data_IF_677897561006
#
_entry.id   IF_677897561006
#
_cell.length_a   1.000
_cell.length_b   1.000
_cell.length_c   1.000
_cell.angle_alpha   90.00
_cell.angle_beta   90.00
_cell.angle_gamma   90.00
#
_symmetry.space_group_name_H-M   'P 1'
#
loop_
_entity.id
_entity.type
_entity.pdbx_description
1 polymer ?
#
# COMPACT_ATOMS: atom_id res chain seq x y z
N UNK A 1 -12.92 6.03 -9.20
CA UNK A 1 -12.62 6.68 -8.02
C UNK A 1 -11.55 6.06 -7.50
N UNK A 2 -10.57 6.21 -6.69
CA UNK A 2 -9.36 5.10 -6.15
C UNK A 2 -9.71 5.09 -4.71
N UNK A 3 -9.82 4.27 -3.75
CA UNK A 3 -10.14 4.24 -2.41
C UNK A 3 -8.68 3.87 -1.42
N UNK A 4 -8.56 4.81 -0.09
CA UNK A 4 -7.21 4.92 0.70
C UNK A 4 -7.78 3.56 1.45
N UNK A 5 -7.03 2.17 1.22
CA UNK A 5 -7.56 1.22 2.57
C UNK A 5 -6.38 1.42 3.54
N UNK A 6 -6.63 1.29 4.66
CA UNK A 6 -5.96 1.20 5.96
C UNK A 6 -5.84 -0.17 6.67
N UNK A 7 -5.35 -0.52 6.89
CA UNK A 7 -4.92 -2.14 7.41
C UNK A 7 -4.71 -2.04 8.85
N UNK A 8 -5.58 -2.48 9.94
CA UNK A 8 -5.86 -2.00 11.11
C UNK A 8 -6.80 -3.42 11.53
N UNK A 9 -6.39 -3.92 12.92
CA UNK A 9 -7.15 -4.80 13.61
C UNK A 9 -8.19 -3.24 13.87
N UNK A 10 -9.47 -4.39 14.03
CA UNK A 10 -10.83 -4.18 14.51
C UNK A 10 -10.61 -3.29 16.26
N UNK A 11 -9.54 -4.33 17.11
CA UNK A 11 -9.61 -3.79 18.60
C UNK A 11 -8.53 -2.97 18.58
N UNK A 12 -8.15 -2.33 17.79
CA UNK A 12 -6.78 -1.25 17.96
C UNK A 12 -7.45 0.28 17.72
N UNK A 13 -8.13 0.33 18.71
CA UNK A 13 -9.05 1.84 18.75
C UNK A 13 -8.49 2.96 18.46
N UNK A 14 -7.31 2.74 19.80
CA UNK A 14 -6.19 4.34 19.34
C UNK A 14 -5.92 4.67 18.17
N UNK A 15 -5.39 3.75 17.46
CA UNK A 15 -4.58 3.69 16.13
C UNK A 15 -5.69 3.98 15.11
N UNK A 16 -6.92 3.15 15.53
CA UNK A 16 -8.38 3.79 14.16
C UNK A 16 -8.26 5.08 14.43
N UNK A 17 -8.69 5.67 15.91
CA UNK A 17 -8.57 7.17 15.98
C UNK A 17 -7.76 7.94 15.81
N UNK A 18 -6.49 7.51 15.87
CA UNK A 18 -5.08 8.58 15.17
C UNK A 18 -5.72 8.58 13.34
N UNK A 19 -6.08 7.62 12.99
CA UNK A 19 -6.02 7.23 11.66
C UNK A 19 -7.31 7.96 10.96
N UNK A 20 -8.78 8.50 12.04
CA UNK A 20 -9.75 9.19 11.70
C UNK A 20 -9.35 10.62 11.50
N UNK A 21 -8.24 11.08 12.77
CA UNK A 21 -7.98 12.40 12.94
C UNK A 21 -6.89 12.36 11.88
N UNK A 22 -6.21 11.83 11.38
CA UNK A 22 -4.70 12.34 10.40
C UNK A 22 -5.28 12.27 8.80
N UNK A 23 -6.67 11.60 8.44
CA UNK A 23 -7.54 11.49 7.38
C UNK A 23 -8.12 12.89 7.35
N UNK A 24 -9.17 12.93 8.26
CA UNK A 24 -9.61 14.42 8.69
C UNK A 24 -9.56 15.10 8.59
N UNK A 25 -8.37 15.67 9.15
CA UNK A 25 -7.19 17.27 9.19
C UNK A 25 -7.11 17.42 7.71
N UNK A 26 -7.61 16.35 6.65
CA UNK A 26 -7.43 16.90 5.33
C UNK A 26 -8.40 16.28 4.01
N UNK A 27 -9.21 16.02 5.04
CA UNK A 27 -10.68 15.93 4.09
C UNK A 27 -10.27 14.58 3.39
N UNK A 28 -9.38 13.77 3.25
CA UNK A 28 -9.04 12.16 3.07
C UNK A 28 -10.13 11.58 3.26
N UNK A 29 -10.64 10.59 2.38
CA UNK A 29 -11.44 9.69 2.12
C UNK A 29 -10.61 8.52 2.36
N UNK A 30 -11.52 7.71 3.37
CA UNK A 30 -10.49 6.51 3.33
C UNK A 30 -11.74 5.21 3.98
N UNK A 31 -11.04 4.19 3.64
CA UNK A 31 -11.58 2.67 4.26
C UNK A 31 -10.49 1.68 5.60
N UNK A 32 -11.27 1.74 6.15
CA UNK A 32 -10.75 0.34 6.95
C UNK A 32 -10.72 -0.77 6.53
N UNK A 33 -9.95 -1.62 6.17
CA UNK A 33 -9.75 -3.05 6.47
C UNK A 33 -9.26 -3.73 7.20
N UNK A 34 -10.49 -4.58 7.81
CA UNK A 34 -9.88 -5.23 9.13
C UNK A 34 -9.01 -6.46 9.06
N UNK A 35 -7.30 -5.82 9.26
CA UNK A 35 -6.62 -6.98 9.35
C UNK A 35 -6.43 -8.02 9.62
N UNK A 36 -6.06 -9.08 9.52
CA UNK A 36 -5.95 -10.55 9.34
C UNK A 36 -4.86 -10.67 10.95
N UNK A 37 -5.83 -11.60 11.62
CA UNK A 37 -4.72 -12.07 13.21
C UNK A 37 -4.62 -13.67 12.83
N UNK A 38 -3.41 -14.36 13.58
CA UNK A 38 -3.34 -15.38 13.70
C UNK A 38 -4.81 -16.57 14.18
N UNK A 39 -4.99 -17.57 13.56
CA UNK A 39 -6.47 -17.96 13.60
C UNK A 39 -6.36 -18.64 11.94
N UNK A 40 -7.88 -19.99 12.67
CA UNK A 40 -7.72 -21.29 11.69
C UNK A 40 -8.56 -20.41 9.84
N UNK A 41 -9.13 -19.23 10.45
CA UNK A 41 -9.66 -18.38 8.92
C UNK A 41 -7.69 -17.94 8.28
N UNK A 42 -6.91 -17.80 8.66
CA UNK A 42 -5.76 -17.29 8.43
C UNK A 42 -5.33 -18.47 7.62
N UNK A 43 -5.27 -19.66 8.54
CA UNK A 43 -4.35 -20.88 7.66
C UNK A 43 -5.52 -21.34 6.30
N UNK A 44 -6.33 -21.13 6.56
CA UNK A 44 -7.90 -21.05 5.14
C UNK A 44 -7.03 -20.86 4.42
N UNK A 45 -7.08 -19.07 4.48
CA UNK A 45 -6.94 -18.48 3.29
C UNK A 45 -5.50 -18.50 2.81
N UNK A 46 -4.45 -19.08 3.99
CA UNK A 46 -2.99 -19.28 3.41
C UNK A 46 -2.88 -20.66 2.40
N UNK A 47 -3.44 -21.95 2.41
CA UNK A 47 -3.62 -23.13 1.95
C UNK A 47 -4.35 -22.66 0.54
N UNK A 48 -5.19 -21.67 0.54
CA UNK A 48 -6.05 -21.29 -0.76
C UNK A 48 -5.01 -20.67 -1.63
N UNK A 49 -4.86 -19.60 -1.18
CA UNK A 49 -4.04 -18.50 -2.15
C UNK A 49 -2.46 -18.73 -1.87
N UNK A 50 -1.94 -19.27 -1.33
CA UNK A 50 -0.20 -18.93 -1.12
C UNK A 50 0.19 -19.97 -0.14
N UNK A 51 -0.20 -21.38 -0.46
CA UNK A 51 -0.05 -22.66 0.41
C UNK A 51 1.53 -22.49 0.62
N UNK A 52 2.79 -22.35 -0.16
CA UNK A 52 3.68 -22.24 0.20
C UNK A 52 4.44 -21.30 1.27
N UNK A 53 3.41 -20.12 1.48
CA UNK A 53 3.69 -19.34 2.58
C UNK A 53 3.57 -19.81 3.92
N UNK A 54 2.81 -21.26 4.01
CA UNK A 54 2.64 -21.67 5.45
C UNK A 54 4.10 -22.38 5.99
N UNK A 55 4.76 -22.97 4.50
CA UNK A 55 6.58 -23.12 5.19
C UNK A 55 7.49 -22.30 5.36
N UNK A 56 7.00 -20.87 5.30
CA UNK A 56 8.06 -19.90 5.38
C UNK A 56 8.37 -19.25 6.63
N UNK A 57 9.39 -19.25 6.91
CA UNK A 57 10.35 -18.80 7.63
C UNK A 57 9.41 -17.30 8.44
N UNK A 58 8.53 -16.74 8.85
CA UNK A 58 7.76 -15.92 9.33
C UNK A 58 6.77 -16.65 10.19
N UNK A 59 6.94 -15.48 11.19
CA UNK A 59 6.19 -15.65 12.34
C UNK A 59 4.62 -15.68 11.85
N UNK A 60 3.55 -16.15 12.78
CA UNK A 60 1.88 -16.39 12.62
C UNK A 60 1.46 -15.11 12.35
N UNK A 61 2.15 -14.05 13.39
CA UNK A 61 1.90 -12.42 12.77
C UNK A 61 2.52 -12.20 11.66
N UNK A 62 3.73 -11.90 11.42
CA UNK A 62 4.04 -11.67 10.15
C UNK A 62 3.29 -12.32 9.18
N UNK A 63 2.92 -13.41 8.88
CA UNK A 63 1.73 -13.84 8.14
C UNK A 63 0.49 -13.51 7.94
N UNK A 64 0.09 -12.68 9.26
CA UNK A 64 -1.21 -12.44 8.96
C UNK A 64 -0.80 -11.07 8.53
N UNK A 65 0.00 -10.03 8.98
CA UNK A 65 0.26 -8.81 8.31
C UNK A 65 0.54 -9.01 6.68
N UNK A 66 1.66 -10.02 5.97
CA UNK A 66 1.57 -10.66 4.82
C UNK A 66 0.42 -10.84 4.03
N UNK A 67 -0.42 -11.61 4.62
CA UNK A 67 -1.82 -11.82 3.95
C UNK A 67 -3.15 -11.20 3.84
N UNK A 68 -2.48 -9.70 5.02
CA UNK A 68 -3.75 -8.61 4.36
C UNK A 68 -3.29 -8.12 3.56
N UNK A 69 -2.48 -7.83 3.38
CA UNK A 69 -2.04 -6.94 2.32
C UNK A 69 -2.41 -7.72 0.63
N UNK A 70 -2.14 -9.05 0.91
CA UNK A 70 -2.39 -9.81 -0.35
C UNK A 70 -3.92 -9.94 -0.82
N UNK A 71 -4.49 -9.96 0.41
CA UNK A 71 -6.00 -9.79 -0.14
C UNK A 71 -6.64 -8.50 -0.53
N UNK A 72 -5.87 -7.54 -0.17
CA UNK A 72 -5.91 -6.02 -0.44
C UNK A 72 -5.55 -5.87 -2.08
N UNK A 73 -4.57 -6.76 -2.51
CA UNK A 73 -4.15 -6.87 -3.68
C UNK A 73 -5.01 -7.44 -4.58
N UNK A 74 -5.62 -8.73 -4.03
CA UNK A 74 -6.72 -9.59 -4.44
C UNK A 74 -7.90 -8.68 -4.82
N UNK A 75 -8.05 -7.96 -3.98
CA UNK A 75 -9.31 -7.10 -4.32
C UNK A 75 -9.21 -6.32 -5.49
N UNK A 76 -8.26 -5.49 -5.48
CA UNK A 76 -7.60 -4.85 -6.83
C UNK A 76 -7.93 -5.07 -8.42
N UNK A 77 -7.50 -6.85 -8.18
CA UNK A 77 -7.79 -7.74 -9.14
C UNK A 77 -9.34 -7.62 -9.60
N UNK A 78 -9.53 -8.44 -8.34
CA UNK A 78 -10.77 -9.12 -8.74
C UNK A 78 -12.00 -7.98 -8.83
N UNK A 79 -12.17 -6.61 -8.60
CA UNK A 79 -12.73 -5.76 -8.99
C UNK A 79 -12.10 -4.64 -10.05
N UNK A 80 -11.06 -5.54 -10.49
CA UNK A 80 -10.58 -4.20 -11.77
C UNK A 80 -9.85 -3.40 -11.46
N UNK A 81 -9.88 -2.77 -9.99
CA UNK A 81 -9.40 -1.41 -10.31
C UNK A 81 -7.86 -1.35 -11.09
N UNK A 82 -7.36 -0.09 -11.31
CA UNK A 82 -6.23 0.81 -11.79
C UNK A 82 -5.20 0.46 -10.82
N UNK A 83 -5.69 1.25 -9.65
CA UNK A 83 -4.58 0.91 -8.52
C UNK A 83 -5.42 1.00 -7.33
N UNK A 84 -4.91 0.81 -6.07
CA UNK A 84 -5.12 0.96 -5.29
C UNK A 84 -4.22 1.76 -4.22
N UNK A 85 -4.53 2.30 -2.87
CA UNK A 85 -3.83 2.88 -2.49
C UNK A 85 -3.22 1.97 -0.87
N UNK A 86 -2.84 1.27 0.22
CA UNK A 86 -2.52 0.76 1.18
C UNK A 86 -1.81 1.54 1.80
N UNK A 87 -2.44 1.56 3.21
CA UNK A 87 -1.48 2.08 4.49
C UNK A 87 -1.76 1.28 5.53
N UNK A 88 -0.77 1.23 6.65
CA UNK A 88 -0.93 0.49 8.07
C UNK A 88 -1.77 1.50 8.69
N UNK A 89 -1.96 1.50 10.37
CA UNK A 89 -2.57 1.95 11.00
C UNK A 89 -1.94 2.66 11.74
N UNK A 90 -0.11 3.33 12.00
CA UNK A 90 0.28 3.97 12.47
C UNK A 90 1.15 5.06 11.62
N UNK A 91 0.45 5.33 10.40
CA UNK A 91 1.39 6.52 9.88
C UNK A 91 0.90 7.48 10.43
N UNK A 92 1.79 8.70 10.00
CA UNK A 92 1.23 10.03 9.95
C UNK A 92 1.26 10.87 8.75
N UNK A 93 0.58 11.93 8.21
CA UNK A 93 0.54 12.62 6.69
C UNK A 93 1.58 13.53 6.80
N UNK A 94 1.91 13.43 5.83
CA UNK A 94 2.68 14.68 5.57
C UNK A 94 1.22 15.74 4.86
N UNK A 95 1.57 17.68 5.46
CA UNK A 95 1.46 18.50 5.17
C UNK A 95 0.11 18.43 3.57
N UNK A 96 1.08 18.00 2.72
CA UNK A 96 0.39 17.78 1.17
C UNK A 96 -0.58 16.54 1.11
N UNK A 97 -0.40 15.55 2.46
CA UNK A 97 -1.33 14.03 1.41
C UNK A 97 -2.34 14.38 0.82
N UNK A 98 -3.22 15.50 0.75
CA UNK A 98 -4.29 15.81 0.10
C UNK A 98 -4.03 16.05 -1.57
N UNK A 99 -2.78 16.71 -1.66
CA UNK A 99 -2.75 16.65 -3.10
C UNK A 99 -2.53 14.86 -3.78
N UNK A 100 -2.02 14.00 -3.25
CA UNK A 100 -1.66 13.02 -3.65
C UNK A 100 -3.18 11.87 -2.95
N UNK A 101 -3.97 11.69 -2.63
CA UNK A 101 -4.92 11.01 -1.60
C UNK A 101 -6.14 11.28 -2.11
N UNK A 102 -6.50 12.44 -2.54
CA UNK A 102 -7.93 12.92 -2.62
C UNK A 102 -8.52 11.97 -3.52
N UNK A 103 -9.89 11.79 -4.11
CA UNK A 103 -10.46 11.02 -4.58
C UNK A 103 -10.38 11.86 -5.78
N UNK A 104 -10.25 13.00 -6.35
CA UNK A 104 -10.72 13.56 -7.80
C UNK A 104 -8.84 13.84 -8.35
N UNK A 105 -7.90 13.15 -7.52
CA UNK A 105 -6.06 13.37 -7.94
C UNK A 105 -6.04 11.73 -8.99
N UNK A 106 -5.94 11.86 -10.38
CA UNK A 106 -5.76 11.02 -10.98
C UNK A 106 -3.87 11.16 -11.41
N UNK A 107 -3.15 11.19 -10.44
CA UNK A 107 -1.96 11.51 -10.51
C UNK A 107 -1.31 10.03 -11.34
N UNK A 108 -1.42 8.79 -10.39
CA UNK A 108 -1.39 7.52 -10.81
C UNK A 108 -1.54 7.56 -12.18
N UNK A 109 -3.06 7.36 -12.60
CA UNK A 109 -3.21 7.61 -14.23
C UNK A 109 -2.28 8.05 -14.92
N UNK A 110 -2.52 9.13 -14.79
CA UNK A 110 -1.32 9.84 -15.59
C UNK A 110 -0.64 10.26 -15.80
N UNK A 111 0.80 9.46 -14.75
CA UNK A 111 2.01 9.15 -14.84
C UNK A 111 2.31 7.72 -14.73
N UNK A 112 1.46 7.25 -14.99
CA UNK A 112 1.44 5.30 -15.16
C UNK A 112 1.03 4.52 -15.98
N UNK A 113 0.02 5.67 -17.16
CA UNK A 113 -0.55 5.18 -17.93
C UNK A 113 -0.62 4.17 -19.01
N UNK A 114 0.62 3.79 -18.91
CA UNK A 114 1.51 2.49 -19.90
C UNK A 114 0.67 1.08 -18.94
N UNK A 115 0.38 1.14 -18.28
CA UNK A 115 0.01 -0.55 -17.37
C UNK A 115 0.74 -1.05 -17.07
N UNK A 116 2.04 0.03 -16.71
CA UNK A 116 3.34 -0.96 -15.99
C UNK A 116 3.02 -1.25 -14.56
N UNK A 117 3.46 -2.27 -14.04
CA UNK A 117 3.60 -3.25 -12.91
C UNK A 117 4.32 -2.58 -12.16
N UNK A 118 3.83 -1.55 -11.72
CA UNK A 118 4.35 -0.43 -10.42
C UNK A 118 3.81 -0.57 -9.05
N UNK A 119 4.78 -0.52 -8.07
CA UNK A 119 4.69 -0.07 -6.66
C UNK A 119 5.28 1.21 -6.56
N UNK A 120 4.17 2.03 -5.79
CA UNK A 120 5.12 3.42 -5.45
C UNK A 120 4.56 3.48 -4.03
N UNK A 121 6.03 3.65 -3.60
CA UNK A 121 6.29 3.80 -2.02
C UNK A 121 6.21 5.06 -1.98
N UNK A 122 5.15 4.69 -0.66
CA UNK A 122 4.82 6.59 0.04
C UNK A 122 5.28 7.00 1.14
N UNK A 123 6.12 6.60 1.23
CA UNK A 123 6.62 6.40 2.81
C UNK A 123 8.11 6.30 2.91
N UNK A 124 9.12 7.07 4.02
CA UNK A 124 10.63 6.72 4.08
C UNK A 124 10.66 5.82 5.47
N UNK A 125 11.45 5.05 5.56
CA UNK A 125 11.50 4.10 6.53
C UNK A 125 13.31 4.30 7.16
N UNK A 126 13.59 5.78 7.76
CA UNK A 126 14.82 6.12 8.61
C UNK A 126 16.12 5.29 7.93
N UNK A 127 15.73 5.25 6.20
CA UNK A 127 17.06 4.73 5.68
C UNK A 127 17.24 5.59 4.00
N UNK A 128 18.26 5.84 3.83
CA UNK A 128 18.92 6.95 3.08
C UNK A 128 18.13 6.07 1.46
N UNK A 129 17.51 6.89 0.41
CA UNK A 129 16.86 6.52 -0.33
C UNK A 129 18.01 6.57 -1.32
N UNK A 130 18.21 5.85 -2.56
CA UNK A 130 18.93 5.35 -3.49
C UNK A 130 18.29 5.36 -4.90
N UNK A 131 17.78 6.29 -5.43
CA UNK A 131 17.07 6.24 -6.71
C UNK A 131 18.45 5.78 -7.48
N UNK A 132 17.87 4.83 -8.66
CA UNK A 132 18.31 4.53 -9.51
C UNK A 132 18.79 5.84 -11.30
N UNK A 133 20.22 6.20 -10.83
CA UNK A 133 20.62 7.14 -11.94
C UNK A 133 20.47 6.80 -13.02
N UNK A 134 20.80 5.41 -13.14
CA UNK A 134 20.85 4.95 -14.72
C UNK A 134 19.92 4.70 -15.65
N UNK A 135 18.40 4.80 -15.13
CA UNK A 135 17.16 5.13 -15.70
C UNK A 135 16.81 6.22 -15.62
N UNK A 136 17.57 7.76 -15.46
CA UNK A 136 16.75 8.75 -16.14
C UNK A 136 15.97 8.79 -16.72
N UNK A 137 14.89 8.08 -17.45
CA UNK A 137 13.90 7.72 -18.16
C UNK A 137 12.87 7.35 -17.59
N UNK A 138 12.90 7.38 -16.29
CA UNK A 138 12.05 6.56 -15.45
C UNK A 138 11.62 7.64 -14.41
N UNK A 139 12.44 8.87 -14.43
CA UNK A 139 12.25 10.46 -13.58
C UNK A 139 11.03 10.80 -13.88
N UNK A 140 9.68 10.74 -13.33
CA UNK A 140 8.74 11.61 -13.10
C UNK A 140 8.37 12.77 -11.91
N UNK A 141 7.50 13.88 -12.45
CA UNK A 141 7.23 14.67 -11.22
C UNK A 141 5.83 14.68 -11.71
N UNK A 142 5.32 15.66 -9.96
CA UNK A 142 4.19 15.39 -9.58
C UNK A 142 3.99 16.52 -8.25
N UNK A 143 3.52 17.86 -8.37
CA UNK A 143 3.49 18.41 -7.12
C UNK A 143 5.15 18.82 -6.78
N UNK A 144 5.76 18.95 -6.98
CA UNK A 144 7.14 19.65 -7.23
C UNK A 144 7.76 18.29 -6.06
N UNK A 145 7.25 16.99 -6.56
CA UNK A 145 7.84 15.82 -5.79
C UNK A 145 8.39 15.03 -7.27
N UNK A 146 9.36 14.24 -6.63
CA UNK A 146 9.99 13.19 -7.99
C UNK A 146 9.47 11.99 -7.66
N UNK A 147 9.33 11.28 -8.88
CA UNK A 147 9.17 9.61 -8.56
C UNK A 147 10.16 9.33 -9.21
N UNK A 148 11.10 8.31 -8.40
CA UNK A 148 12.26 7.69 -9.46
C UNK A 148 12.33 6.19 -8.87
N UNK A 149 12.83 5.30 -9.43
CA UNK A 149 13.07 4.11 -9.57
C UNK A 149 14.02 3.73 -8.73
N UNK A 150 13.97 3.00 -7.32
CA UNK A 150 14.49 2.42 -6.48
C UNK A 150 15.64 1.62 -7.06
N UNK A 151 17.06 1.75 -6.65
CA UNK A 151 17.64 0.84 -6.64
C UNK A 151 18.57 -0.41 -5.83
N UNK A 152 17.77 0.26 -4.48
CA UNK A 152 18.13 -0.88 -3.04
C UNK A 152 17.24 -0.92 -2.50
N UNK A 153 17.03 -2.08 -2.19
CA UNK A 153 16.13 -2.97 -1.16
C UNK A 153 15.47 -1.81 -0.12
N UNK A 154 14.56 -2.02 0.13
CA UNK A 154 13.87 -0.75 1.01
C UNK A 154 12.82 -1.15 1.91
N UNK A 155 12.84 -1.74 2.90
CA UNK A 155 12.07 -2.24 4.27
C UNK A 155 10.86 -1.22 4.03
N UNK A 156 9.67 -1.82 5.00
CA UNK A 156 8.41 -1.30 5.43
C UNK A 156 7.63 -1.42 4.04
N UNK A 157 5.80 -0.93 4.58
CA UNK A 157 4.73 -1.67 3.94
C UNK A 157 3.59 -0.78 4.43
N UNK A 158 4.46 0.67 4.80
CA UNK A 158 3.40 1.41 5.78
C UNK A 158 2.56 2.14 4.74
N UNK A 159 2.86 2.78 3.50
CA UNK A 159 2.23 3.32 2.82
C UNK A 159 2.65 3.10 1.40
N UNK A 160 1.81 2.49 0.55
CA UNK A 160 2.19 3.00 -1.01
C UNK A 160 0.71 2.10 -2.21
N UNK A 161 1.08 2.38 -2.79
CA UNK A 161 -0.08 1.90 -4.20
C UNK A 161 0.57 1.23 -4.90
N UNK A 162 -0.25 0.00 -5.25
CA UNK A 162 0.23 -0.80 -6.23
C UNK A 162 -0.98 -0.38 -7.17
N UNK A 163 -0.41 -1.37 -8.78
CA UNK A 163 -1.28 -0.86 -10.16
C UNK A 163 -1.64 -2.38 -10.17
N UNK A 164 -2.71 -2.54 -10.61
CA UNK A 164 -3.71 -3.81 -10.94
C UNK A 164 -2.43 -5.17 -11.94
N UNK A 165 -1.89 -4.69 -12.17
CA UNK A 165 -1.07 -5.50 -13.15
C UNK A 165 0.31 -5.60 -12.04
N UNK A 166 0.57 -4.50 -11.51
CA UNK A 166 1.42 -5.22 -10.55
C UNK A 166 1.07 -6.74 -9.13
N UNK A 167 0.11 -6.19 -8.93
CA UNK A 167 -0.67 -6.79 -7.95
C UNK A 167 -0.81 -8.25 -8.70
N UNK A 168 -0.95 -8.41 -10.09
CA UNK A 168 -1.07 -9.85 -10.77
C UNK A 168 0.26 -10.66 -10.76
N UNK A 169 1.22 -9.78 -10.86
CA UNK A 169 2.48 -10.64 -10.77
C UNK A 169 2.96 -10.66 -9.35
N UNK A 170 2.68 -10.21 -8.13
CA UNK A 170 3.47 -10.52 -7.15
C UNK A 170 2.82 -12.26 -6.78
#
# INVERSE_FOLDING_TARGET
>A
MHTNYIISLPTAIQRREHIKQEFGKQDIPFEFYDALMPSEQLNQLIQKYLPNLSQASLSEGEKACFMSHYILWKKCIDENLPYIFIFEDDIFLGKNANDFLSSGNNWISNLFLDNKNSIIRLETYLMPIKPDETRKSYKKEYKNREIRLLENVHFGTAGYVITNNAAKVL
#
